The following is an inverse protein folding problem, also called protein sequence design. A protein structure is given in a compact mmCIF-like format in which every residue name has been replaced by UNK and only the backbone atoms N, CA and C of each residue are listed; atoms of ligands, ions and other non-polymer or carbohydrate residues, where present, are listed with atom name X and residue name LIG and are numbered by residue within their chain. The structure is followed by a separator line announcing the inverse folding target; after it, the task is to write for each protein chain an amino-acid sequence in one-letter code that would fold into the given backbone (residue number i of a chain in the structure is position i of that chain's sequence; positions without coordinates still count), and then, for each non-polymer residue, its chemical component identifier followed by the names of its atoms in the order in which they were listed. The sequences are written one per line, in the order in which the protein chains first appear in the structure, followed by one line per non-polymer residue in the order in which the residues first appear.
data_IF_893439041945
#
_entry.id   IF_893439041945
#
_cell.length_a   1.000
_cell.length_b   1.000
_cell.length_c   1.000
_cell.angle_alpha   90.00
_cell.angle_beta   90.00
_cell.angle_gamma   90.00
#
_symmetry.space_group_name_H-M   'P 1'
#
loop_
_entity.id
_entity.type
_entity.pdbx_description
1 polymer ?
#
# COMPACT_ATOMS: atom_id res chain seq x y z
N UNK A 1 -15.92 -17.70 47.34
CA UNK A 1 -14.31 -17.51 46.44
C UNK A 1 -14.44 -17.33 44.94
N UNK A 2 -14.39 -16.32 44.16
CA UNK A 2 -14.50 -16.53 43.01
C UNK A 2 -13.67 -17.24 41.74
N UNK A 3 -14.47 -17.68 41.09
CA UNK A 3 -13.12 -19.33 40.11
C UNK A 3 -13.30 -18.21 38.69
N UNK A 4 -11.96 -17.16 39.23
CA UNK A 4 -11.57 -16.74 37.80
C UNK A 4 -11.04 -17.87 36.83
N UNK A 5 -12.22 -17.60 35.58
CA UNK A 5 -11.62 -18.11 34.40
C UNK A 5 -10.63 -18.00 33.55
N UNK A 6 -9.41 -18.20 34.04
CA UNK A 6 -7.80 -17.80 33.23
C UNK A 6 -8.03 -18.63 31.94
N UNK A 7 -9.16 -19.10 31.19
CA UNK A 7 -9.01 -19.45 29.92
C UNK A 7 -9.43 -18.30 28.88
N UNK A 8 -10.05 -17.14 29.63
CA UNK A 8 -10.76 -15.94 28.78
C UNK A 8 -9.34 -14.87 28.86
N UNK A 9 -8.56 -14.89 29.84
CA UNK A 9 -7.24 -14.01 29.38
C UNK A 9 -6.17 -14.25 28.99
N UNK A 10 -6.68 -13.15 27.36
CA UNK A 10 -6.11 -12.77 26.27
C UNK A 10 -4.55 -12.65 26.93
N UNK A 11 -3.95 -13.35 26.13
CA UNK A 11 -2.32 -13.20 26.73
C UNK A 11 -1.93 -11.88 26.01
N UNK A 12 -0.66 -11.39 26.40
CA UNK A 12 -0.03 -10.12 26.23
C UNK A 12 0.24 -10.07 24.89
N UNK A 13 0.83 -11.56 24.12
CA UNK A 13 0.99 -10.92 23.01
C UNK A 13 -0.17 -10.88 22.19
N UNK A 14 -1.73 -11.44 21.94
CA UNK A 14 -2.82 -10.66 21.27
C UNK A 14 -3.07 -9.43 21.46
N UNK A 15 -2.69 -9.25 22.91
CA UNK A 15 -3.17 -7.44 22.87
C UNK A 15 -1.82 -6.98 22.02
N UNK A 16 -0.91 -7.27 22.13
CA UNK A 16 0.51 -6.00 21.45
C UNK A 16 0.01 -6.42 19.63
N UNK A 17 -0.64 -7.49 19.41
CA UNK A 17 -0.63 -7.69 18.14
C UNK A 17 -1.91 -7.12 17.61
N UNK A 18 -3.15 -6.87 18.55
CA UNK A 18 -4.24 -6.24 18.37
C UNK A 18 -3.77 -4.75 18.23
N UNK A 19 -2.97 -4.16 18.97
CA UNK A 19 -2.74 -2.71 19.36
C UNK A 19 -2.09 -1.99 17.97
N UNK A 20 -1.00 -3.03 17.43
CA UNK A 20 -0.35 -3.12 16.11
C UNK A 20 -1.13 -2.93 15.00
N UNK A 21 -2.06 -3.93 15.00
CA UNK A 21 -3.25 -4.26 13.90
C UNK A 21 -4.19 -2.63 13.98
N UNK A 22 -4.22 -2.29 14.76
CA UNK A 22 -5.31 -1.15 14.86
C UNK A 22 -4.24 0.43 14.87
N UNK A 23 -2.66 0.33 15.09
CA UNK A 23 -1.95 1.23 14.66
C UNK A 23 -1.52 1.47 12.86
N UNK A 24 -1.92 0.48 12.68
CA UNK A 24 -1.24 0.29 10.80
C UNK A 24 -2.37 0.68 10.16
N UNK A 25 -3.96 0.19 10.79
CA UNK A 25 -4.94 0.04 9.76
C UNK A 25 -5.13 1.29 9.38
N UNK A 26 -5.47 2.59 10.05
CA UNK A 26 -5.39 3.89 9.60
C UNK A 26 -4.13 4.35 8.01
N UNK A 27 -2.51 3.79 8.35
CA UNK A 27 -1.40 3.95 7.50
C UNK A 27 -1.91 2.58 6.03
N UNK A 28 -2.91 2.04 6.10
CA UNK A 28 -2.82 0.68 5.22
C UNK A 28 -4.26 1.39 4.35
N UNK A 29 -5.03 1.97 5.08
CA UNK A 29 -6.21 2.68 4.46
C UNK A 29 -5.64 3.78 3.47
N UNK A 30 -4.48 5.16 4.02
CA UNK A 30 -3.64 5.59 2.94
C UNK A 30 -3.53 5.02 1.82
N UNK A 31 -2.61 3.54 1.99
CA UNK A 31 -2.13 3.54 0.59
C UNK A 31 -2.85 2.48 0.14
N UNK A 32 -3.86 2.42 0.44
CA UNK A 32 -4.93 1.83 -0.78
C UNK A 32 -5.42 2.95 -1.21
N UNK A 33 -5.78 3.22 -1.12
CA UNK A 33 -6.50 5.14 -1.37
C UNK A 33 -5.15 5.32 -3.02
N UNK A 34 -3.85 5.55 -1.98
CA UNK A 34 -3.15 6.26 -3.08
C UNK A 34 -2.68 5.02 -3.93
N UNK A 35 -2.87 4.02 -4.06
CA UNK A 35 -2.74 3.22 -4.96
C UNK A 35 -3.45 2.81 -6.27
N UNK A 36 -4.89 3.20 -5.78
CA UNK A 36 -6.19 3.49 -6.44
C UNK A 36 -5.68 4.85 -7.52
N UNK A 37 -5.29 5.68 -7.00
CA UNK A 37 -5.28 6.77 -7.43
C UNK A 37 -3.77 6.89 -8.61
N UNK A 38 -3.05 6.73 -8.33
CA UNK A 38 -1.73 5.90 -8.87
C UNK A 38 -2.00 4.74 -10.18
N UNK A 39 -2.85 4.27 -10.25
CA UNK A 39 -3.64 3.29 -10.80
C UNK A 39 -4.12 3.83 -12.04
N UNK A 40 -4.75 4.95 -11.71
CA UNK A 40 -5.63 5.85 -12.52
C UNK A 40 -4.72 6.96 -13.42
N UNK A 41 -3.53 7.63 -12.50
CA UNK A 41 -2.81 8.65 -13.26
C UNK A 41 -2.24 7.46 -14.18
N UNK A 42 -1.33 6.32 -13.91
CA UNK A 42 -0.51 5.85 -14.83
C UNK A 42 -1.15 5.46 -16.06
N UNK A 43 -2.69 5.24 -15.89
CA UNK A 43 -3.06 4.70 -17.26
C UNK A 43 -3.67 5.92 -17.78
N UNK A 44 -3.71 7.15 -17.39
CA UNK A 44 -3.87 8.46 -18.30
C UNK A 44 -2.47 8.90 -18.83
N UNK A 45 -1.31 8.76 -17.87
CA UNK A 45 0.02 8.47 -19.14
C UNK A 45 0.49 7.70 -20.28
N UNK A 46 -0.31 6.36 -19.91
CA UNK A 46 -0.01 5.74 -21.05
C UNK A 46 -1.08 5.85 -22.46
N UNK A 47 -2.31 6.32 -21.92
CA UNK A 47 -2.92 6.49 -23.04
C UNK A 47 -2.85 8.12 -23.52
N UNK A 48 -2.18 9.15 -23.24
CA UNK A 48 -1.54 10.48 -23.60
C UNK A 48 -0.28 9.84 -24.36
N UNK A 49 0.55 8.63 -24.42
CA UNK A 49 1.34 8.72 -25.02
C UNK A 49 0.98 7.76 -26.33
N UNK A 50 0.26 6.79 -26.25
CA UNK A 50 -0.54 5.99 -27.31
C UNK A 50 -1.29 7.26 -27.88
N UNK A 51 -1.92 8.62 -27.64
CA UNK A 51 -2.54 9.69 -28.48
C UNK A 51 -1.24 10.78 -29.05
N UNK A 52 0.12 9.88 -29.17
CA UNK A 52 1.25 11.24 -29.01
C UNK A 52 1.45 12.31 -28.64
N UNK A 53 1.00 12.21 -26.98
CA UNK A 53 1.17 13.43 -26.04
C UNK A 53 2.72 13.27 -25.52
N UNK A 54 3.11 14.27 -25.02
CA UNK A 54 4.67 14.55 -24.25
C UNK A 54 3.86 14.19 -22.86
N UNK A 55 5.05 13.04 -22.61
CA UNK A 55 4.91 12.72 -20.96
C UNK A 55 6.33 12.97 -20.92
N UNK A 56 6.21 13.27 -19.26
CA UNK A 56 7.62 12.51 -18.54
C UNK A 56 7.86 11.25 -18.40
N UNK A 57 9.31 11.06 -19.10
CA UNK A 57 9.57 9.22 -19.11
C UNK A 57 8.89 8.53 -20.20
N UNK A 58 9.04 6.92 -20.49
CA UNK A 58 8.80 6.32 -21.28
C UNK A 58 7.74 5.24 -21.40
N UNK A 59 7.07 5.16 -22.00
CA UNK A 59 5.81 3.92 -22.02
C UNK A 59 6.51 3.12 -21.19
N UNK A 60 7.61 2.09 -21.36
CA UNK A 60 8.03 1.26 -21.12
C UNK A 60 8.50 1.55 -19.52
N UNK A 61 9.00 2.57 -18.93
CA UNK A 61 8.79 3.08 -17.56
C UNK A 61 7.63 3.05 -17.12
N UNK A 62 6.41 3.47 -17.76
CA UNK A 62 5.29 3.58 -17.03
C UNK A 62 4.47 2.27 -16.44
N UNK A 63 4.76 1.02 -17.60
CA UNK A 63 4.52 -0.04 -17.51
C UNK A 63 5.15 -1.00 -15.97
N UNK A 64 6.36 -0.22 -16.09
CA UNK A 64 7.27 -1.22 -14.98
C UNK A 64 6.55 -0.52 -13.57
N UNK A 65 6.73 1.10 -13.32
CA UNK A 65 5.88 1.43 -12.51
C UNK A 65 4.42 1.35 -12.19
N UNK A 66 3.58 0.71 -13.16
CA UNK A 66 2.10 0.28 -12.86
C UNK A 66 2.29 -0.89 -12.58
N UNK A 67 3.38 -1.71 -12.44
CA UNK A 67 3.90 -3.55 -12.01
C UNK A 67 4.05 -3.11 -10.40
N UNK A 68 5.24 -2.14 -10.57
CA UNK A 68 5.72 -2.01 -8.87
C UNK A 68 4.35 -1.26 -7.93
N UNK A 69 3.56 -0.35 -8.56
CA UNK A 69 2.08 0.22 -7.96
C UNK A 69 1.38 -0.73 -7.67
N UNK A 70 0.93 -2.14 -8.50
CA UNK A 70 -0.07 -3.03 -8.18
C UNK A 70 1.00 -3.65 -7.27
N UNK A 71 1.81 -4.11 -7.12
CA UNK A 71 2.43 -4.88 -6.31
C UNK A 71 2.61 -4.28 -4.41
N UNK A 72 2.59 -2.98 -4.61
CA UNK A 72 2.54 -1.96 -3.22
C UNK A 72 0.98 -1.96 -2.59
N UNK A 73 1.06 -3.28 -1.34
CA UNK A 73 -0.10 -4.25 -0.77
C UNK A 73 0.47 -4.51 -0.08
N UNK A 74 -0.11 -5.57 1.09
CA UNK A 74 0.72 -5.88 2.25
C UNK A 74 0.90 -7.33 1.87
N UNK A 75 2.18 -7.29 2.39
CA UNK A 75 3.34 -8.17 2.90
C UNK A 75 4.46 -7.88 1.42
N UNK A 76 4.03 -6.34 0.73
CA UNK A 76 5.02 -5.84 0.05
C UNK A 76 6.13 -5.62 1.19
N UNK A 77 7.38 -5.45 1.17
CA UNK A 77 8.54 -5.30 1.44
C UNK A 77 8.65 -3.41 2.02
N UNK A 78 8.60 -3.20 3.23
CA UNK A 78 8.65 -1.87 3.37
C UNK A 78 7.27 -1.20 3.63
N UNK A 79 5.91 -2.08 2.98
CA UNK A 79 4.53 -1.91 3.33
C UNK A 79 4.15 -1.58 5.00
N UNK A 80 3.07 -0.40 5.24
CA UNK A 80 3.02 0.57 4.57
C UNK A 80 3.54 2.19 5.01
N UNK A 81 4.91 1.88 4.58
CA UNK A 81 5.25 2.87 5.14
C UNK A 81 5.41 3.82 3.85
N UNK A 82 5.09 5.23 3.54
CA UNK A 82 5.11 5.59 2.50
C UNK A 82 6.56 6.47 1.98
N UNK A 83 7.70 6.46 2.80
CA UNK A 83 8.64 6.81 2.06
C UNK A 83 9.57 5.55 1.32
N UNK A 84 8.58 4.28 1.34
CA UNK A 84 9.21 3.20 0.62
C UNK A 84 8.25 3.13 -0.50
N UNK A 85 7.35 3.74 -1.15
CA UNK A 85 6.35 4.12 -2.08
C UNK A 85 7.38 3.84 -2.84
N UNK A 86 6.91 3.32 -4.25
CA UNK A 86 7.40 3.07 -6.13
C UNK A 86 7.36 4.33 -6.44
N UNK A 87 8.25 4.86 -6.99
CA UNK A 87 8.65 6.32 -7.67
C UNK A 87 8.29 6.27 -8.92
N UNK A 88 7.59 7.52 -9.49
CA UNK A 88 6.89 8.06 -10.84
C UNK A 88 8.14 8.29 -11.92
N UNK A 89 8.22 7.59 -12.93
CA UNK A 89 9.30 8.20 -13.85
C UNK A 89 9.60 9.82 -14.02
N UNK A 90 10.58 10.11 -14.25
CA UNK A 90 11.23 11.78 -13.91
C UNK A 90 11.85 11.96 -15.74
#
# INVERSE_FOLDING_TARGET
MSNIDWSKLRKAADIKEEAEAARLAPLIAVEVQWVEQERKFVAEQLEAIEDGEPVTGTERQWRDYRTQVRAWKLDAEGYPDSSMRPTRPS
#
